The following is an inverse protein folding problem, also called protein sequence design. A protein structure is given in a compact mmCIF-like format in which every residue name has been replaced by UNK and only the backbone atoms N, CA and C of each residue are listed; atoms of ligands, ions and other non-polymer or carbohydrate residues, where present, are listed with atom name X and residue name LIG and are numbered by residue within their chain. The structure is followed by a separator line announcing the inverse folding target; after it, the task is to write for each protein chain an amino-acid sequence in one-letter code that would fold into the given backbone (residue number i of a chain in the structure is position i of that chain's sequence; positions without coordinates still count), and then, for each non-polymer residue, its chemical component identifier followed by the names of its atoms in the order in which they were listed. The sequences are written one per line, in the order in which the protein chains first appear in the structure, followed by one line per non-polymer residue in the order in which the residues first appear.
data_IF_945841749096
#
_entry.id   IF_945841749096
#
_cell.length_a   1.000
_cell.length_b   1.000
_cell.length_c   1.000
_cell.angle_alpha   90.00
_cell.angle_beta   90.00
_cell.angle_gamma   90.00
#
_symmetry.space_group_name_H-M   'P 1'
#
loop_
_entity.id
_entity.type
_entity.pdbx_description
1 polymer ?
#
# COMPACT_ATOMS: atom_id res chain seq x y z
N UNK A 1 -80.41 -1.00 36.53
CA UNK A 1 -79.09 -2.08 36.25
C UNK A 1 -78.60 -0.50 35.02
N UNK A 2 -77.58 0.33 35.16
CA UNK A 2 -76.89 0.86 34.19
C UNK A 2 -75.80 0.20 33.62
N UNK A 3 -75.92 -0.21 32.33
CA UNK A 3 -74.65 -0.17 31.84
C UNK A 3 -73.64 0.97 31.68
N UNK A 4 -72.50 0.66 31.88
CA UNK A 4 -71.37 1.35 31.84
C UNK A 4 -70.35 0.89 30.30
N UNK A 5 -70.91 1.54 29.51
CA UNK A 5 -70.04 1.75 28.10
C UNK A 5 -68.29 2.20 28.10
N UNK A 6 -67.75 1.34 28.26
CA UNK A 6 -66.51 1.61 27.39
C UNK A 6 -66.12 2.31 26.23
N UNK A 7 -65.71 3.79 26.68
CA UNK A 7 -65.22 4.40 25.81
C UNK A 7 -63.60 3.28 25.32
N UNK A 8 -63.37 2.66 23.91
CA UNK A 8 -62.04 2.59 23.43
C UNK A 8 -61.90 4.51 22.77
N UNK A 9 -61.08 4.99 23.16
CA UNK A 9 -60.52 6.50 23.00
C UNK A 9 -59.05 5.62 21.85
N UNK A 10 -59.28 5.81 20.57
CA UNK A 10 -58.78 5.60 19.39
C UNK A 10 -57.58 6.79 19.19
N UNK A 11 -56.56 5.82 19.62
CA UNK A 11 -55.31 6.81 19.85
C UNK A 11 -54.72 6.73 18.01
N UNK A 12 -55.13 7.64 18.02
CA UNK A 12 -54.54 8.01 16.44
C UNK A 12 -53.14 8.66 16.02
N UNK A 13 -52.66 9.28 17.60
CA UNK A 13 -51.29 9.69 17.46
C UNK A 13 -50.34 8.77 17.65
N UNK A 14 -50.58 7.83 18.76
CA UNK A 14 -49.22 6.28 18.47
C UNK A 14 -49.16 5.72 17.11
N UNK A 15 -50.36 5.49 16.51
CA UNK A 15 -50.23 4.80 15.41
C UNK A 15 -48.85 5.61 14.76
N UNK A 16 -49.37 6.70 14.28
CA UNK A 16 -48.37 7.86 13.52
C UNK A 16 -46.79 7.95 13.71
N UNK A 17 -46.22 7.98 15.45
CA UNK A 17 -45.18 8.28 16.02
C UNK A 17 -44.51 6.50 15.49
N UNK A 18 -45.08 5.54 15.96
CA UNK A 18 -44.75 3.97 15.59
C UNK A 18 -44.13 3.86 13.86
N UNK A 19 -45.39 4.58 12.94
CA UNK A 19 -45.14 4.50 11.80
C UNK A 19 -43.97 5.19 11.25
N UNK A 20 -43.55 6.54 11.70
CA UNK A 20 -42.13 7.26 11.53
C UNK A 20 -41.17 6.31 12.50
N UNK A 21 -41.26 5.89 13.13
CA UNK A 21 -39.85 5.35 14.03
C UNK A 21 -39.67 3.82 13.12
N UNK A 22 -40.62 2.97 13.02
CA UNK A 22 -40.36 2.11 12.07
C UNK A 22 -39.51 2.33 10.33
N UNK A 23 -40.03 3.72 10.21
CA UNK A 23 -39.44 4.02 8.22
C UNK A 23 -38.25 4.89 8.81
N UNK A 24 -38.00 5.07 9.87
CA UNK A 24 -36.50 5.85 10.33
C UNK A 24 -35.50 4.39 10.67
N UNK A 25 -35.67 3.33 11.22
CA UNK A 25 -35.47 2.10 11.33
C UNK A 25 -35.05 1.45 9.89
N UNK A 26 -36.45 1.32 9.20
CA UNK A 26 -36.28 0.75 7.59
C UNK A 26 -35.12 1.55 6.81
N UNK A 27 -35.34 2.98 7.02
CA UNK A 27 -34.57 3.80 5.89
C UNK A 27 -33.06 3.59 6.81
N UNK A 28 -32.75 3.64 8.07
CA UNK A 28 -31.41 3.20 8.32
C UNK A 28 -30.33 1.83 8.14
N UNK A 29 -31.33 1.14 8.02
CA UNK A 29 -30.72 -0.10 7.73
C UNK A 29 -30.87 -0.57 5.92
N UNK A 30 -31.28 -0.31 5.42
CA UNK A 30 -31.12 0.37 3.76
C UNK A 30 -30.38 1.12 3.32
N UNK A 31 -29.54 2.39 4.08
CA UNK A 31 -28.62 2.67 3.69
C UNK A 31 -27.21 2.22 4.29
N UNK A 32 -27.40 1.49 5.64
CA UNK A 32 -26.18 0.65 6.03
C UNK A 32 -26.00 -0.52 5.23
N UNK A 33 -26.83 -1.08 4.52
CA UNK A 33 -26.83 -2.29 3.47
C UNK A 33 -26.17 -1.74 2.09
N UNK A 34 -26.07 -0.55 1.82
CA UNK A 34 -25.54 0.23 0.44
C UNK A 34 -24.45 0.33 1.21
N UNK A 35 -24.06 0.56 2.26
CA UNK A 35 -22.57 0.77 2.99
C UNK A 35 -21.83 -0.79 2.55
N UNK A 36 -21.49 -1.17 1.06
CA UNK A 36 -21.22 -3.04 1.26
C UNK A 36 -19.08 -2.55 1.61
N UNK A 37 -18.88 -2.84 2.34
CA UNK A 37 -16.99 -3.03 2.66
C UNK A 37 -16.52 -3.76 1.43
N UNK A 38 -17.17 -4.14 0.59
CA UNK A 38 -16.52 -4.99 -0.86
C UNK A 38 -16.28 -4.01 -1.39
N UNK A 39 -17.09 -2.79 -1.90
CA UNK A 39 -16.60 -1.69 -2.83
C UNK A 39 -15.75 -1.03 -2.45
N UNK A 40 -15.09 -0.74 -1.13
CA UNK A 40 -14.64 -0.32 -0.56
C UNK A 40 -13.12 -0.81 -0.53
N UNK A 41 -13.35 -2.11 -0.19
CA UNK A 41 -12.21 -2.85 -0.33
C UNK A 41 -11.41 -2.73 -1.85
N UNK A 42 -12.46 -3.16 -2.36
CA UNK A 42 -11.98 -3.23 -3.83
C UNK A 42 -11.33 -2.13 -4.56
N UNK A 43 -11.50 -0.71 -4.28
CA UNK A 43 -11.32 0.32 -4.75
C UNK A 43 -9.94 0.80 -4.20
N UNK A 44 -9.91 -0.25 -2.82
CA UNK A 44 -8.30 0.47 -2.10
C UNK A 44 -7.27 -0.92 -2.30
N UNK A 45 -8.18 -1.79 -2.96
CA UNK A 45 -6.76 -3.15 -3.96
C UNK A 45 -6.31 -2.42 -5.08
N UNK A 46 -7.29 -2.01 -5.81
CA UNK A 46 -7.34 -1.55 -7.17
C UNK A 46 -6.11 -0.30 -7.01
N UNK A 47 -6.27 0.81 -5.91
CA UNK A 47 -5.42 1.59 -5.95
C UNK A 47 -4.36 1.51 -5.49
N UNK A 48 -4.17 0.34 -4.50
CA UNK A 48 -2.91 -0.44 -4.24
C UNK A 48 -2.12 -1.16 -5.38
N UNK A 49 -2.69 -1.50 -6.33
CA UNK A 49 -1.87 -2.77 -7.72
C UNK A 49 -1.91 -1.54 -8.30
N UNK A 50 -2.54 0.00 -8.65
CA UNK A 50 -1.90 0.76 -9.30
C UNK A 50 -0.26 1.23 -8.83
N UNK A 51 -0.64 1.62 -7.62
CA UNK A 51 1.07 2.52 -7.02
C UNK A 51 1.83 1.74 -7.16
N UNK A 52 1.79 0.27 -6.96
CA UNK A 52 2.47 -0.78 -6.49
C UNK A 52 3.50 -0.85 -8.28
N UNK A 53 2.27 -1.29 -9.69
CA UNK A 53 2.95 -0.81 -10.86
C UNK A 53 3.37 0.43 -11.19
N UNK A 54 3.17 1.59 -10.50
CA UNK A 54 3.94 2.66 -11.30
C UNK A 54 5.26 2.67 -10.91
N UNK A 55 5.08 2.40 -8.81
CA UNK A 55 6.65 2.03 -8.65
C UNK A 55 7.54 0.72 -9.29
N UNK A 56 7.15 -0.20 -9.65
CA UNK A 56 7.87 -1.49 -10.40
C UNK A 56 8.33 -0.62 -11.72
N UNK A 57 7.15 0.33 -12.93
CA UNK A 57 8.02 0.72 -13.83
C UNK A 57 9.59 2.10 -13.50
N UNK A 58 8.88 3.14 -12.76
CA UNK A 58 9.69 3.52 -12.18
C UNK A 58 11.00 3.33 -11.99
N UNK A 59 11.38 2.09 -11.39
CA UNK A 59 12.53 1.78 -10.83
C UNK A 59 13.08 1.15 -11.88
N UNK A 60 12.65 0.56 -12.48
CA UNK A 60 13.18 0.03 -14.39
C UNK A 60 13.44 0.97 -14.99
N UNK A 61 12.80 2.28 -15.22
CA UNK A 61 13.35 3.25 -15.68
C UNK A 61 13.92 3.99 -15.31
N UNK A 62 14.77 4.10 -14.02
CA UNK A 62 15.66 4.82 -13.36
C UNK A 62 16.83 3.58 -14.02
N UNK A 63 16.84 2.18 -13.61
CA UNK A 63 18.00 1.66 -14.28
C UNK A 63 18.84 2.11 -15.74
N UNK A 64 17.16 1.70 -16.63
CA UNK A 64 17.50 2.12 -18.02
C UNK A 64 17.79 3.67 -18.23
N UNK A 65 17.62 4.43 -17.78
CA UNK A 65 17.96 5.93 -18.64
C UNK A 65 19.74 6.07 -17.85
N UNK A 66 20.48 5.20 -17.75
CA UNK A 66 21.74 5.46 -17.69
C UNK A 66 22.02 5.12 -19.14
N UNK A 67 22.82 5.55 -20.54
CA UNK A 67 23.02 5.68 -21.62
C UNK A 67 24.71 5.17 -21.63
N UNK A 68 25.17 4.85 -21.00
CA UNK A 68 26.29 3.96 -20.43
C UNK A 68 25.88 2.47 -20.67
N UNK A 69 25.79 2.32 -21.99
CA UNK A 69 26.05 0.88 -21.57
C UNK A 69 27.29 -0.26 -21.30
N UNK A 70 28.43 0.56 -21.11
CA UNK A 70 29.84 -0.40 -19.89
C UNK A 70 29.94 -0.16 -18.99
N UNK A 71 29.29 0.96 -17.71
CA UNK A 71 29.05 0.67 -16.73
C UNK A 71 27.58 0.20 -16.35
N UNK A 72 27.37 -0.98 -15.22
CA UNK A 72 26.44 -1.11 -14.80
C UNK A 72 25.44 0.19 -13.87
N UNK A 73 24.05 -0.48 -14.34
CA UNK A 73 23.43 0.43 -13.69
C UNK A 73 22.85 -0.15 -12.07
N UNK A 74 22.74 -0.02 -11.14
CA UNK A 74 22.56 -0.33 -9.93
C UNK A 74 20.70 0.18 -9.49
N UNK A 75 20.09 0.16 -8.89
CA UNK A 75 19.14 0.51 -8.20
C UNK A 75 19.28 1.91 -6.92
N UNK A 76 18.62 2.53 -6.99
CA UNK A 76 18.25 3.45 -5.67
C UNK A 76 18.62 2.82 -4.85
N UNK A 77 18.88 3.40 -3.71
CA UNK A 77 19.01 3.11 -2.18
C UNK A 77 17.49 3.63 -1.66
N UNK A 78 16.92 2.86 -0.43
CA UNK A 78 15.49 3.38 -0.02
C UNK A 78 15.66 4.37 0.35
N UNK A 79 14.46 5.29 0.87
CA UNK A 79 14.65 6.39 1.80
C UNK A 79 14.15 5.89 2.88
N UNK A 80 15.32 6.29 3.95
CA UNK A 80 15.51 6.24 5.32
C UNK A 80 15.07 7.29 5.98
N UNK A 81 15.40 8.68 6.22
CA UNK A 81 15.36 9.29 6.21
C UNK A 81 16.31 9.83 7.27
N UNK A 82 17.53 9.49 7.08
CA UNK A 82 18.67 8.95 8.11
C UNK A 82 19.16 10.82 8.46
N UNK A 83 18.75 11.96 7.89
CA UNK A 83 19.09 12.89 8.28
C UNK A 83 17.55 14.43 8.15
N UNK A 84 17.26 15.23 8.48
CA UNK A 84 16.70 16.53 8.10
C UNK A 84 16.98 17.34 6.89
N UNK A 85 18.64 17.00 6.38
CA UNK A 85 18.95 17.40 5.55
C UNK A 85 18.50 16.87 3.73
N UNK A 86 18.24 15.51 4.00
CA UNK A 86 17.85 14.70 2.54
C UNK A 86 16.54 14.82 2.79
N UNK A 87 15.99 15.14 2.18
CA UNK A 87 14.00 15.49 1.73
C UNK A 87 13.54 14.23 1.43
N UNK A 88 12.66 14.28 2.30
CA UNK A 88 11.20 12.71 1.91
C UNK A 88 11.31 12.54 0.39
N UNK A 89 11.46 11.28 -0.06
CA UNK A 89 11.27 10.62 -1.50
C UNK A 89 12.75 10.39 -1.66
N UNK A 90 13.92 10.78 -1.03
CA UNK A 90 15.01 10.74 -1.94
C UNK A 90 15.48 9.48 -1.66
N UNK A 91 16.64 9.03 -2.39
CA UNK A 91 17.79 8.00 -1.75
C UNK A 91 18.67 7.93 -0.92
N UNK A 92 18.31 7.44 0.11
CA UNK A 92 19.45 7.44 0.91
C UNK A 92 21.13 7.35 0.76
N UNK A 93 22.17 8.10 0.61
CA UNK A 93 23.61 8.40 0.53
C UNK A 93 24.04 6.55 0.46
N UNK A 94 25.08 6.73 0.53
CA UNK A 94 25.85 5.43 0.64
C UNK A 94 25.70 5.20 1.97
N UNK A 95 25.17 3.45 2.07
CA UNK A 95 24.52 2.88 4.03
C UNK A 95 24.87 2.25 3.57
N UNK A 96 25.29 1.16 4.61
CA UNK A 96 25.27 -0.12 4.98
C UNK A 96 26.31 -0.64 4.52
N UNK A 97 26.46 -2.05 4.62
CA UNK A 97 27.87 -2.88 3.55
C UNK A 97 28.06 -2.93 2.36
N UNK A 98 29.22 -3.65 1.99
CA UNK A 98 28.80 -4.39 0.37
C UNK A 98 27.97 -5.95 0.57
N UNK A 99 27.32 -5.64 -0.40
CA UNK A 99 26.41 -6.78 -0.95
C UNK A 99 25.51 -7.00 0.61
N UNK A 100 25.01 -6.21 1.38
CA UNK A 100 24.22 -5.84 2.19
C UNK A 100 23.26 -4.88 1.88
N UNK A 101 21.58 -6.02 1.74
CA UNK A 101 20.64 -5.42 1.33
C UNK A 101 19.90 -4.59 1.98
N UNK A 102 18.99 -3.55 1.85
CA UNK A 102 18.55 -2.24 2.41
C UNK A 102 17.24 -2.19 2.37
N UNK A 103 16.27 -1.77 3.54
CA UNK A 103 15.00 -1.97 3.63
C UNK A 103 14.60 -0.59 3.96
N UNK A 104 13.84 0.23 3.05
CA UNK A 104 13.17 1.32 3.62
C UNK A 104 12.19 1.47 2.85
N UNK A 105 11.82 3.52 2.77
CA UNK A 105 10.33 3.61 1.71
C UNK A 105 10.82 3.86 0.12
N UNK A 106 9.24 4.14 -0.42
CA UNK A 106 10.19 4.10 -1.74
C UNK A 106 10.92 5.38 -1.81
N UNK A 107 11.73 5.62 -2.43
CA UNK A 107 12.99 6.87 -2.62
C UNK A 107 12.11 7.50 -3.93
N UNK A 108 10.82 7.80 -4.12
CA UNK A 108 9.45 8.55 -5.20
C UNK A 108 10.49 9.57 -6.02
N UNK A 109 11.00 11.15 -4.95
CA UNK A 109 11.84 11.88 -5.62
C UNK A 109 12.56 11.21 -6.18
N UNK A 110 13.12 10.72 -5.61
CA UNK A 110 14.82 10.27 -6.84
C UNK A 110 14.83 9.30 -7.76
N UNK A 111 13.32 8.91 -7.63
CA UNK A 111 12.71 8.01 -9.24
C UNK A 111 11.75 9.27 -10.39
N UNK A 112 11.67 10.76 -10.05
CA UNK A 112 11.31 11.61 -10.26
C UNK A 112 9.50 11.47 -10.94
N UNK A 113 9.15 10.93 -9.56
CA UNK A 113 7.02 10.52 -9.93
C UNK A 113 7.09 11.03 -8.71
N UNK A 114 5.47 11.35 -8.65
CA UNK A 114 5.08 11.79 -7.38
C UNK A 114 4.55 10.86 -6.53
N UNK A 115 4.88 11.23 -5.42
CA UNK A 115 4.39 10.42 -3.63
C UNK A 115 3.33 9.70 -4.41
N UNK A 116 3.67 7.85 -3.88
CA UNK A 116 2.97 6.58 -4.17
C UNK A 116 2.83 6.07 -2.73
N UNK A 117 1.25 6.24 -2.97
CA UNK A 117 0.63 5.53 -1.36
C UNK A 117 -0.15 4.75 -1.66
N UNK A 118 -0.43 3.50 -0.92
CA UNK A 118 -1.25 2.42 -1.39
C UNK A 118 -2.80 2.85 -1.30
N UNK A 119 -3.64 1.75 -1.68
CA UNK A 119 -5.24 2.11 -1.11
C UNK A 119 -5.94 2.41 0.29
N UNK A 120 -4.72 2.22 1.47
CA UNK A 120 -4.89 2.64 2.81
C UNK A 120 -3.86 3.95 2.99
N UNK A 121 -3.80 4.73 2.12
CA UNK A 121 -2.58 6.03 2.12
C UNK A 121 -1.20 5.78 2.99
N UNK A 122 -1.12 4.09 2.81
CA UNK A 122 0.44 4.20 3.43
C UNK A 122 1.48 4.09 2.58
N UNK A 123 2.52 4.89 2.62
CA UNK A 123 4.04 4.86 1.73
C UNK A 123 4.20 3.40 1.39
N UNK A 124 4.39 2.80 -0.10
CA UNK A 124 4.92 1.97 -0.20
C UNK A 124 6.18 1.44 0.51
N UNK A 125 6.05 0.68 0.80
CA UNK A 125 8.04 0.07 1.45
C UNK A 125 9.07 -0.55 -0.18
N UNK A 126 10.09 -0.40 0.43
CA UNK A 126 11.15 -0.93 -0.66
C UNK A 126 11.98 -1.29 -0.31
N UNK A 127 12.51 -2.61 -0.61
CA UNK A 127 13.78 -3.58 -0.58
C UNK A 127 14.46 -3.96 -1.57
N UNK A 128 15.93 -3.42 -1.56
CA UNK A 128 16.79 -3.60 -2.47
C UNK A 128 17.79 -4.72 -1.95
N UNK A 129 18.07 -5.30 -3.25
CA UNK A 129 19.35 -6.68 -2.64
C UNK A 129 20.65 -5.92 -2.86
N UNK A 130 21.63 -5.94 -1.69
CA UNK A 130 22.90 -5.86 -1.52
C UNK A 130 23.87 -5.77 -2.77
N UNK A 131 23.65 -6.54 -3.77
CA UNK A 131 24.53 -6.90 -4.49
C UNK A 131 23.71 -6.12 -6.02
N UNK A 132 22.89 -5.10 -5.57
CA UNK A 132 22.46 -4.09 -6.43
C UNK A 132 22.04 -3.23 -6.58
N UNK A 133 22.22 -2.76 -5.12
CA UNK A 133 21.85 -1.29 -4.61
C UNK A 133 23.10 -0.40 -5.20
N UNK A 134 22.76 1.10 -5.03
CA UNK A 134 23.93 2.03 -5.24
C UNK A 134 24.36 2.26 -4.11
N UNK A 135 25.68 2.37 -4.05
CA UNK A 135 26.76 2.90 -2.98
C UNK A 135 27.02 1.56 -1.60
N UNK A 136 27.84 1.11 -0.73
CA UNK A 136 28.87 0.51 -1.52
C UNK A 136 28.49 -0.05 -2.65
N UNK A 137 29.05 -0.22 -4.15
CA UNK A 137 28.53 -1.78 -4.91
C UNK A 137 29.41 -2.99 -4.90
N UNK A 138 29.13 -3.87 -5.32
CA UNK A 138 29.49 -5.35 -5.37
C UNK A 138 30.86 -5.27 -6.64
N UNK A 139 31.75 -5.99 -5.95
CA UNK A 139 32.86 -6.21 -6.09
C UNK A 139 32.83 -6.64 -7.78
N UNK A 140 31.50 -7.51 -7.98
CA UNK A 140 31.30 -8.26 -9.58
C UNK A 140 29.87 -8.28 -9.69
N UNK A 141 29.60 -7.77 -10.85
CA UNK A 141 28.70 -6.92 -11.49
C UNK A 141 28.29 -7.83 -12.75
N UNK A 142 27.86 -8.62 -13.15
CA UNK A 142 27.58 -9.43 -14.76
C UNK A 142 25.64 -9.81 -14.55
N UNK A 143 25.83 -10.63 -15.31
CA UNK A 143 24.24 -11.15 -15.89
C UNK A 143 23.66 -12.28 -15.00
N UNK A 144 25.24 -12.98 -14.50
CA UNK A 144 24.80 -13.87 -13.39
C UNK A 144 24.75 -13.44 -11.80
N UNK A 145 24.91 -12.57 -11.50
CA UNK A 145 24.61 -12.31 -10.11
C UNK A 145 23.09 -12.62 -10.04
N UNK A 146 22.91 -13.07 -8.57
CA UNK A 146 21.65 -13.26 -8.42
C UNK A 146 21.48 -12.30 -6.87
N UNK A 147 20.02 -12.11 -7.13
CA UNK A 147 19.33 -10.98 -5.85
C UNK A 147 19.45 -11.85 -4.71
N UNK A 148 19.00 -11.58 -3.50
CA UNK A 148 19.56 -11.53 -2.40
C UNK A 148 18.30 -11.61 -1.31
N UNK A 149 17.05 -11.63 -2.34
CA UNK A 149 15.83 -11.17 -1.17
C UNK A 149 15.02 -12.93 -2.08
N UNK A 150 14.65 -13.35 -1.00
CA UNK A 150 13.46 -14.41 -0.77
C UNK A 150 12.29 -13.93 0.14
N UNK A 151 11.02 -14.49 -0.28
CA UNK A 151 10.03 -14.09 0.01
C UNK A 151 9.46 -15.56 0.69
N UNK A 152 9.08 -15.75 1.49
CA UNK A 152 7.74 -16.69 2.30
C UNK A 152 7.38 -16.17 2.98
N UNK A 153 6.30 -17.65 2.71
CA UNK A 153 4.65 -17.35 3.48
C UNK A 153 4.97 -17.95 5.45
N UNK A 154 3.60 -17.34 5.90
CA UNK A 154 4.11 -17.61 7.57
C UNK A 154 3.87 -19.20 7.63
N UNK A 155 3.80 -20.49 7.04
CA UNK A 155 3.99 -21.70 6.42
C UNK A 155 5.73 -21.79 6.48
N UNK A 156 6.80 -21.22 5.70
CA UNK A 156 7.73 -20.61 5.46
C UNK A 156 8.15 -21.82 3.95
N UNK A 157 6.89 -21.41 3.59
CA UNK A 157 7.05 -21.79 1.60
C UNK A 157 7.49 -20.79 1.43
N UNK A 158 8.45 -20.91 0.27
CA UNK A 158 9.44 -20.24 -0.60
C UNK A 158 8.36 -19.69 -1.59
N UNK A 159 7.91 -18.56 -1.46
CA UNK A 159 6.57 -17.91 -2.92
C UNK A 159 7.56 -17.10 -3.74
N UNK A 160 8.97 -16.87 -3.88
CA UNK A 160 9.72 -16.15 -4.42
C UNK A 160 11.39 -16.45 -4.26
N UNK A 161 12.23 -16.21 -5.07
CA UNK A 161 13.73 -16.30 -4.26
C UNK A 161 14.61 -15.22 -5.45
N UNK A 162 15.67 -15.07 -5.07
CA UNK A 162 16.79 -14.37 -5.89
C UNK A 162 16.58 -12.87 -6.39
N UNK A 163 15.49 -12.22 -5.44
CA UNK A 163 14.57 -11.00 -5.95
C UNK A 163 15.92 -9.94 -5.72
N UNK A 164 15.69 -9.37 -7.01
CA UNK A 164 17.01 -8.18 -6.74
C UNK A 164 16.23 -6.63 -6.28
N UNK A 165 15.00 -6.98 -6.15
CA UNK A 165 14.23 -5.99 -5.08
C UNK A 165 12.32 -6.50 -5.11
N UNK A 166 11.81 -5.59 -3.85
CA UNK A 166 10.72 -6.09 -3.25
C UNK A 166 10.17 -4.77 -3.20
N UNK A 167 9.15 -4.48 -3.63
CA UNK A 167 7.84 -3.06 -3.44
C UNK A 167 6.79 -4.01 -2.31
N UNK A 168 6.65 -3.34 -1.08
CA UNK A 168 5.73 -3.60 -0.69
C UNK A 168 4.48 -2.32 -0.49
N UNK A 169 3.27 -3.11 -0.12
CA UNK A 169 2.50 -2.20 0.38
C UNK A 169 1.80 -2.54 2.14
N UNK A 170 1.91 -1.51 2.47
CA UNK A 170 1.91 -2.37 4.33
C UNK A 170 0.37 -2.81 4.88
N UNK A 171 -0.62 -1.65 3.96
CA UNK A 171 -1.72 -1.93 4.09
C UNK A 171 -2.58 -3.12 3.52
N UNK A 172 -2.13 -3.29 2.64
CA UNK A 172 -2.98 -4.97 1.91
C UNK A 172 -2.38 -5.82 2.69
#
# INVERSE_FOLDING_TARGET
MKRHKISHRSQHGGALIILVLVLLLAGTTVIFSKLDGSDVRIERDKNTALALAEAKVALIGFVIKTTDITTPSYLPNPDLKLSSVIPEGSESGGLGAVDISLIGKLPWSSLDISPLKDGWNECLWYVVSGRYKKNPNTSVFNWDVQGQIDVIDGNGNVLASNLVALIVSPGA
#
